data_IF_625491269813
#
_entry.id   IF_625491269813
#
_cell.length_a   1.000
_cell.length_b   1.000
_cell.length_c   1.000
_cell.angle_alpha   90.00
_cell.angle_beta   90.00
_cell.angle_gamma   90.00
#
_symmetry.space_group_name_H-M   'P 1'
#
loop_
_entity.id
_entity.type
_entity.pdbx_description
1 polymer ?
#
# COMPACT_ATOMS: atom_id res chain seq x y z
N UNK A 1 34.10 39.31 -10.21
CA UNK A 1 34.57 39.08 -11.27
C UNK A 1 33.74 38.22 -11.77
N UNK A 2 33.39 38.18 -13.28
CA UNK A 2 32.61 37.29 -14.07
C UNK A 2 32.95 36.25 -14.75
N UNK A 3 32.93 35.03 -14.57
CA UNK A 3 33.38 33.59 -15.58
C UNK A 3 31.99 32.67 -15.43
N UNK A 4 30.52 33.10 -16.14
CA UNK A 4 29.58 32.09 -16.23
C UNK A 4 28.77 32.44 -17.50
N UNK A 5 28.94 33.29 -18.33
CA UNK A 5 28.28 32.65 -19.99
C UNK A 5 28.43 31.90 -20.90
N UNK A 6 28.24 31.37 -21.32
CA UNK A 6 28.34 30.41 -22.79
C UNK A 6 27.83 28.94 -22.65
N UNK A 7 25.95 28.78 -22.31
CA UNK A 7 25.92 27.46 -22.97
C UNK A 7 24.52 28.41 -23.61
N UNK A 8 24.65 27.65 -25.20
CA UNK A 8 23.87 28.02 -26.21
C UNK A 8 22.29 28.05 -26.18
N UNK A 9 21.37 28.28 -26.74
CA UNK A 9 20.30 27.39 -26.47
C UNK A 9 19.92 26.09 -27.92
N UNK A 10 19.24 25.66 -26.98
CA UNK A 10 18.73 24.40 -27.81
C UNK A 10 17.54 24.37 -28.53
N UNK A 11 17.64 24.15 -29.42
CA UNK A 11 16.53 24.38 -31.03
C UNK A 11 15.00 23.63 -30.52
N UNK A 12 14.14 24.03 -30.43
CA UNK A 12 13.06 23.06 -30.57
C UNK A 12 12.49 22.11 -31.53
N UNK A 13 12.58 21.01 -31.03
CA UNK A 13 12.56 19.96 -32.07
C UNK A 13 10.95 19.61 -32.45
N UNK A 14 10.52 20.79 -32.98
CA UNK A 14 9.27 20.28 -34.00
C UNK A 14 9.73 19.87 -35.67
N UNK A 15 9.43 18.93 -35.87
CA UNK A 15 9.05 18.36 -37.36
C UNK A 15 10.71 16.82 -37.52
N UNK A 16 9.90 16.16 -36.63
CA UNK A 16 10.58 14.83 -37.36
C UNK A 16 9.59 14.10 -38.37
N UNK A 17 9.75 14.29 -39.65
CA UNK A 17 9.36 13.47 -40.78
C UNK A 17 9.06 11.78 -40.67
N UNK A 18 8.05 11.07 -40.60
CA UNK A 18 7.53 9.57 -40.50
C UNK A 18 8.57 8.80 -41.77
N UNK A 19 9.73 9.38 -42.58
CA UNK A 19 9.91 8.98 -43.61
C UNK A 19 11.87 8.56 -43.83
N UNK A 20 12.26 8.91 -42.24
CA UNK A 20 13.25 8.30 -41.54
C UNK A 20 13.11 7.08 -41.02
N UNK A 21 12.25 6.44 -40.75
CA UNK A 21 12.06 5.35 -39.73
C UNK A 21 12.17 4.06 -40.65
N UNK A 22 11.23 3.78 -41.95
CA UNK A 22 12.57 2.58 -42.76
C UNK A 22 13.45 2.65 -43.02
N UNK A 23 14.10 3.53 -43.13
CA UNK A 23 15.63 3.33 -43.47
C UNK A 23 16.50 2.73 -42.57
N UNK A 24 16.18 2.66 -41.28
CA UNK A 24 16.93 2.02 -39.90
C UNK A 24 16.28 0.63 -39.71
N UNK A 25 15.38 0.04 -40.25
CA UNK A 25 14.83 -1.53 -40.22
C UNK A 25 15.87 -2.29 -41.47
N UNK A 26 15.84 -1.91 -42.57
CA UNK A 26 16.86 -2.13 -43.66
C UNK A 26 17.98 -2.72 -43.62
N UNK A 27 18.60 -2.10 -42.46
CA UNK A 27 20.16 -1.91 -42.23
C UNK A 27 20.43 -2.55 -41.18
N UNK A 28 19.48 -3.69 -40.62
CA UNK A 28 19.68 -4.29 -39.25
C UNK A 28 19.43 -5.51 -39.66
N UNK A 29 19.31 -6.30 -41.30
CA UNK A 29 18.40 -7.34 -41.34
C UNK A 29 19.81 -8.49 -42.36
N UNK A 30 20.90 -7.35 -42.70
CA UNK A 30 21.39 -8.09 -43.97
C UNK A 30 23.37 -8.42 -43.12
N UNK A 31 23.28 -8.42 -42.22
CA UNK A 31 24.22 -9.56 -41.85
C UNK A 31 24.75 -10.15 -40.62
N UNK A 32 23.53 -11.39 -40.86
CA UNK A 32 23.71 -13.00 -40.50
C UNK A 32 23.29 -13.62 -41.08
N UNK A 33 23.86 -14.07 -42.47
CA UNK A 33 23.84 -15.46 -43.05
C UNK A 33 25.09 -15.69 -43.95
N UNK A 34 25.59 -16.47 -43.43
CA UNK A 34 26.98 -17.50 -44.13
C UNK A 34 27.24 -18.73 -42.69
N UNK A 35 26.91 -19.60 -44.08
CA UNK A 35 27.21 -21.28 -43.61
C UNK A 35 26.03 -22.09 -43.20
N UNK A 36 25.80 -23.05 -43.53
CA UNK A 36 24.69 -23.77 -43.11
C UNK A 36 23.86 -24.78 -43.90
N UNK A 37 23.90 -25.41 -44.67
CA UNK A 37 23.12 -25.89 -45.71
C UNK A 37 22.49 -27.25 -45.25
N UNK A 38 21.48 -26.71 -45.37
CA UNK A 38 20.00 -27.72 -45.13
C UNK A 38 18.71 -28.12 -46.51
N UNK A 39 19.07 -28.87 -47.02
CA UNK A 39 18.09 -29.24 -48.50
C UNK A 39 16.83 -29.27 -47.76
N UNK A 40 15.97 -28.81 -47.82
CA UNK A 40 13.96 -29.32 -48.01
C UNK A 40 13.48 -29.59 -49.08
N UNK A 41 12.96 -30.91 -49.51
CA UNK A 41 12.60 -31.02 -50.76
C UNK A 41 10.87 -30.47 -50.29
N UNK A 42 10.53 -29.37 -51.22
CA UNK A 42 9.17 -29.80 -51.65
C UNK A 42 8.48 -31.22 -51.95
N UNK A 43 7.25 -31.91 -51.68
CA UNK A 43 6.34 -32.38 -51.45
C UNK A 43 5.22 -31.79 -52.02
N UNK A 44 4.74 -31.27 -53.19
CA UNK A 44 3.10 -31.70 -53.68
C UNK A 44 2.60 -32.96 -53.09
N UNK A 45 1.38 -33.03 -52.03
CA UNK A 45 0.32 -34.33 -52.75
C UNK A 45 -0.92 -33.16 -52.05
N UNK A 46 -1.62 -32.69 -52.76
CA UNK A 46 -2.85 -32.67 -53.42
C UNK A 46 -4.01 -33.80 -52.46
N UNK A 47 -4.85 -33.33 -51.84
CA UNK A 47 -6.61 -34.09 -51.71
C UNK A 47 -6.08 -34.09 -49.84
N UNK A 48 -7.18 -33.91 -49.15
CA UNK A 48 -8.47 -34.22 -48.34
C UNK A 48 -8.91 -32.89 -47.93
N UNK A 49 -9.81 -32.41 -48.46
CA UNK A 49 -10.52 -31.39 -47.75
C UNK A 49 -11.46 -32.50 -46.36
N UNK A 50 -10.79 -31.80 -45.14
CA UNK A 50 -11.36 -32.36 -43.84
C UNK A 50 -12.22 -31.29 -43.45
N UNK A 51 -13.40 -31.41 -43.32
CA UNK A 51 -14.03 -30.30 -42.39
C UNK A 51 -13.36 -29.82 -41.30
N UNK A 52 -13.01 -27.92 -41.51
CA UNK A 52 -12.88 -27.78 -40.20
C UNK A 52 -13.96 -27.24 -39.71
N UNK A 53 -14.19 -28.36 -38.27
CA UNK A 53 -15.22 -27.93 -37.23
C UNK A 53 -14.91 -26.30 -36.78
N UNK A 54 -15.42 -25.39 -37.09
CA UNK A 54 -15.24 -24.25 -36.25
C UNK A 54 -15.34 -24.87 -34.95
N UNK A 55 -13.53 -24.76 -34.29
CA UNK A 55 -13.60 -24.64 -33.06
C UNK A 55 -14.26 -23.71 -32.46
N UNK A 56 -15.84 -24.07 -31.38
CA UNK A 56 -16.55 -22.76 -30.97
C UNK A 56 -16.17 -22.55 -29.52
N UNK A 57 -14.89 -21.66 -29.91
CA UNK A 57 -14.23 -21.35 -28.12
C UNK A 57 -14.98 -19.56 -28.48
N UNK A 58 -16.10 -19.96 -28.15
CA UNK A 58 -17.15 -19.22 -27.23
C UNK A 58 -16.09 -18.25 -26.08
N UNK A 59 -16.25 -17.42 -26.71
CA UNK A 59 -15.78 -16.01 -25.98
C UNK A 59 -16.98 -16.16 -24.55
N UNK A 60 -16.22 -17.06 -23.27
CA UNK A 60 -16.73 -16.97 -22.36
C UNK A 60 -16.90 -15.38 -21.91
N UNK A 61 -17.31 -14.52 -22.23
CA UNK A 61 -17.50 -13.39 -21.24
C UNK A 61 -16.93 -13.56 -19.91
N UNK A 62 -15.83 -13.13 -19.68
CA UNK A 62 -15.60 -13.39 -17.95
C UNK A 62 -16.55 -12.67 -17.32
N UNK A 63 -17.12 -13.43 -16.20
CA UNK A 63 -18.67 -12.56 -15.48
C UNK A 63 -17.88 -11.64 -14.69
N UNK A 64 -18.42 -10.53 -14.53
CA UNK A 64 -18.20 -9.09 -14.18
C UNK A 64 -17.76 -9.57 -12.72
N UNK A 65 -16.99 -8.73 -12.00
CA UNK A 65 -16.12 -8.94 -10.88
C UNK A 65 -16.72 -7.80 -9.72
N UNK A 66 -17.54 -8.47 -8.44
CA UNK A 66 -18.19 -7.83 -7.69
C UNK A 66 -17.10 -7.16 -6.80
N UNK A 67 -17.54 -6.07 -5.75
CA UNK A 67 -16.13 -5.68 -5.53
C UNK A 67 -17.16 -5.02 -4.12
N UNK A 68 -15.97 -5.73 -2.83
CA UNK A 68 -17.13 -4.81 -1.60
C UNK A 68 -15.81 -4.31 -0.66
N UNK A 69 -16.05 -3.25 -0.34
CA UNK A 69 -15.02 -2.32 0.62
C UNK A 69 -15.11 -2.73 1.98
N UNK A 70 -14.03 -3.12 2.61
CA UNK A 70 -14.73 -3.90 4.05
C UNK A 70 -13.86 -2.17 5.15
N UNK A 71 -15.08 -1.10 5.20
CA UNK A 71 -14.68 -0.28 6.08
C UNK A 71 -14.47 1.30 5.98
N UNK A 72 -14.70 1.99 6.72
CA UNK A 72 -15.33 3.55 6.23
C UNK A 72 -14.68 4.55 6.40
N UNK A 73 -13.74 4.13 6.98
CA UNK A 73 -12.49 5.49 7.32
C UNK A 73 -12.19 6.48 6.64
N UNK A 74 -11.64 7.11 6.97
CA UNK A 74 -10.73 8.56 5.76
C UNK A 74 -10.32 7.91 4.54
N UNK A 75 -9.46 6.84 5.02
CA UNK A 75 -8.64 6.24 3.52
C UNK A 75 -9.49 5.08 3.11
N UNK A 76 -10.80 4.44 3.81
CA UNK A 76 -11.94 3.39 3.10
C UNK A 76 -12.52 4.42 1.99
N UNK A 77 -13.13 5.77 2.45
CA UNK A 77 -14.00 6.42 2.05
C UNK A 77 -13.16 6.76 0.43
N UNK A 78 -11.89 7.35 0.47
CA UNK A 78 -11.06 7.89 -0.44
C UNK A 78 -10.52 6.81 -1.41
N UNK A 79 -10.66 5.68 -1.08
CA UNK A 79 -10.20 4.54 -2.09
C UNK A 79 -12.21 4.11 -2.73
N UNK A 80 -13.26 4.34 -1.72
CA UNK A 80 -14.69 3.82 -2.60
C UNK A 80 -14.48 5.10 -3.69
N UNK A 81 -13.96 6.07 -3.16
CA UNK A 81 -14.35 7.15 -4.38
C UNK A 81 -13.58 6.41 -5.98
N UNK A 82 -12.38 6.44 -5.75
CA UNK A 82 -11.44 5.89 -6.76
C UNK A 82 -12.15 4.80 -7.34
N UNK A 83 -12.47 3.65 -6.75
CA UNK A 83 -13.04 2.47 -7.22
C UNK A 83 -14.04 2.23 -7.53
N UNK A 84 -15.06 3.45 -7.15
CA UNK A 84 -16.73 3.59 -7.66
C UNK A 84 -16.58 4.14 -9.12
N UNK A 85 -15.74 5.51 -9.25
CA UNK A 85 -15.10 5.76 -10.39
C UNK A 85 -14.23 4.77 -11.70
N UNK A 86 -13.56 3.93 -11.07
CA UNK A 86 -13.29 3.23 -11.75
C UNK A 86 -14.62 1.77 -12.43
N UNK A 87 -15.14 0.95 -11.63
CA UNK A 87 -15.80 0.13 -11.60
C UNK A 87 -16.53 0.38 -12.46
N UNK A 88 -17.37 2.03 -12.94
CA UNK A 88 -17.91 2.64 -13.99
C UNK A 88 -17.55 2.51 -15.40
N UNK A 89 -16.16 3.01 -15.38
CA UNK A 89 -15.54 3.09 -16.81
C UNK A 89 -14.94 1.67 -17.21
N UNK A 90 -14.83 0.73 -16.43
CA UNK A 90 -14.84 -0.67 -16.80
C UNK A 90 -16.09 -1.82 -16.45
N UNK A 91 -16.95 -1.27 -17.08
CA UNK A 91 -18.27 -1.97 -16.80
C UNK A 91 -18.75 -3.30 -17.62
N UNK A 92 -17.44 -3.41 -18.27
CA UNK A 92 -17.10 -4.81 -19.23
C UNK A 92 -16.80 -5.76 -18.10
N UNK A 93 -15.70 -5.40 -16.96
CA UNK A 93 -14.83 -6.34 -16.57
C UNK A 93 -15.99 -5.99 -14.84
N UNK A 94 -16.70 -5.30 -14.34
CA UNK A 94 -16.67 -4.79 -12.99
C UNK A 94 -18.36 -4.85 -12.63
N UNK A 95 -18.85 -5.11 -12.30
CA UNK A 95 -20.09 -4.96 -11.52
C UNK A 95 -19.85 -2.85 -11.46
N UNK A 96 -20.86 -2.32 -11.66
CA UNK A 96 -20.83 -0.76 -11.72
C UNK A 96 -21.39 -0.80 -9.85
N UNK A 97 -22.11 -1.16 -9.05
CA UNK A 97 -22.40 -0.78 -7.74
C UNK A 97 -21.29 -1.32 -6.80
N UNK A 98 -20.74 -0.81 -6.09
CA UNK A 98 -19.72 -0.87 -5.02
C UNK A 98 -20.03 -0.94 -3.70
N UNK A 99 -19.87 -2.40 -2.88
CA UNK A 99 -21.09 -2.44 -2.08
C UNK A 99 -19.53 -1.78 -0.43
N UNK A 100 -19.89 -0.72 0.22
CA UNK A 100 -19.25 -0.64 1.21
C UNK A 100 -19.96 -0.98 2.63
N UNK A 101 -18.64 -1.79 3.68
CA UNK A 101 -19.76 -1.96 4.83
C UNK A 101 -18.92 -0.61 5.48
N UNK A 102 -19.74 -0.47 6.55
CA UNK A 102 -19.97 0.75 7.54
C UNK A 102 -20.59 0.48 8.44
N UNK A 103 -19.80 1.01 9.84
CA UNK A 103 -19.95 0.73 11.08
C UNK A 103 -20.90 1.93 11.39
N UNK A 104 -21.99 1.37 11.67
CA UNK A 104 -22.72 2.50 11.85
C UNK A 104 -22.53 3.37 13.52
N UNK A 105 -22.76 4.46 12.77
CA UNK A 105 -23.09 5.64 13.96
C UNK A 105 -24.18 6.72 13.37
N UNK A 106 -24.43 7.32 14.74
CA UNK A 106 -25.14 8.41 14.95
C UNK A 106 -24.41 9.95 14.49
N UNK A 107 -24.71 10.75 13.50
CA UNK A 107 -24.40 11.90 13.39
C UNK A 107 -25.29 12.98 13.18
N UNK A 108 -25.25 13.71 13.85
CA UNK A 108 -26.60 14.42 14.20
C UNK A 108 -28.08 14.24 14.03
N UNK A 109 -28.44 13.62 14.65
CA UNK A 109 -29.56 12.31 14.54
C UNK A 109 -29.92 11.58 13.60
N UNK A 110 -28.93 11.36 12.40
CA UNK A 110 -28.91 10.87 11.14
C UNK A 110 -27.75 9.29 11.43
N UNK A 111 -28.44 8.38 10.52
CA UNK A 111 -27.72 7.10 10.24
C UNK A 111 -26.44 7.62 9.32
N UNK A 112 -25.07 7.18 9.90
CA UNK A 112 -23.76 7.31 8.69
C UNK A 112 -24.13 6.82 7.10
N UNK A 113 -24.83 5.77 7.22
CA UNK A 113 -24.96 4.78 6.12
C UNK A 113 -26.31 5.55 5.26
N UNK A 114 -27.15 6.30 6.06
CA UNK A 114 -28.32 6.74 5.48
C UNK A 114 -27.48 8.34 4.36
N UNK A 115 -26.82 9.01 5.26
CA UNK A 115 -26.00 10.21 4.76
C UNK A 115 -25.21 10.17 3.73
N UNK A 116 -24.61 8.93 3.86
CA UNK A 116 -23.36 8.17 2.97
C UNK A 116 -24.43 7.78 1.89
N UNK A 117 -25.62 7.36 1.33
CA UNK A 117 -26.40 6.60 0.92
C UNK A 117 -27.09 7.41 -0.27
N UNK A 118 -27.74 9.14 0.58
CA UNK A 118 -28.47 10.08 0.31
C UNK A 118 -27.80 11.37 -0.08
N UNK A 119 -26.76 11.56 0.62
CA UNK A 119 -26.25 13.08 0.58
C UNK A 119 -24.66 12.55 -0.27
N UNK A 120 -24.35 11.50 -0.53
CA UNK A 120 -23.50 10.76 -1.60
C UNK A 120 -21.81 11.56 -0.64
N UNK A 121 -21.68 11.29 1.10
CA UNK A 121 -20.86 12.01 1.57
C UNK A 121 -20.66 11.65 2.79
N UNK A 122 -19.29 11.27 2.99
CA UNK A 122 -18.89 10.42 4.52
C UNK A 122 -18.59 11.58 5.42
N UNK A 123 -19.50 12.60 5.81
CA UNK A 123 -19.81 13.66 6.69
C UNK A 123 -18.39 13.65 7.72
N UNK A 124 -18.23 12.32 8.77
CA UNK A 124 -17.12 12.12 9.98
C UNK A 124 -15.88 12.52 9.24
N UNK A 125 -15.71 11.35 8.16
CA UNK A 125 -14.26 10.76 8.12
C UNK A 125 -13.75 11.34 6.48
N UNK A 126 -14.55 11.85 5.38
CA UNK A 126 -13.88 12.80 4.46
C UNK A 126 -15.02 13.78 3.97
N UNK A 127 -15.03 14.66 4.71
CA UNK A 127 -15.86 15.54 4.51
C UNK A 127 -15.53 16.99 3.80
N UNK A 128 -16.64 17.32 2.99
CA UNK A 128 -16.29 18.19 1.74
C UNK A 128 -15.77 17.25 0.68
N UNK A 129 -15.83 15.59 0.29
CA UNK A 129 -15.71 14.87 -0.61
C UNK A 129 -16.56 14.30 -1.00
N UNK A 130 -17.78 14.04 -2.19
CA UNK A 130 -18.74 13.69 -3.11
C UNK A 130 -17.92 12.23 -3.32
N UNK A 131 -18.88 11.25 -2.97
CA UNK A 131 -18.76 9.65 -3.36
C UNK A 131 -18.78 9.48 -4.60
N UNK A 132 -18.93 8.74 -5.49
CA UNK A 132 -20.08 8.02 -6.28
C UNK A 132 -20.96 7.70 -6.00
N UNK A 133 -21.91 7.80 -6.80
CA UNK A 133 -23.10 7.74 -6.22
C UNK A 133 -23.68 5.99 -6.29
N UNK A 134 -23.17 5.00 -7.05
CA UNK A 134 -22.80 3.88 -7.08
C UNK A 134 -21.60 2.84 -6.24
N UNK A 135 -21.28 3.72 -5.27
CA UNK A 135 -21.34 3.67 -3.87
C UNK A 135 -22.22 3.28 -2.71
N UNK A 136 -22.39 2.18 -2.14
CA UNK A 136 -23.41 1.41 -1.37
C UNK A 136 -23.17 1.62 0.36
N UNK A 137 -23.26 2.26 0.67
CA UNK A 137 -23.28 2.06 2.35
C UNK A 137 -23.74 1.18 3.22
N UNK A 138 -23.52 -0.33 3.34
CA UNK A 138 -24.37 -1.27 4.14
C UNK A 138 -24.08 -1.52 5.65
N UNK A 139 -24.33 -1.69 6.86
CA UNK A 139 -24.07 -1.17 7.72
C UNK A 139 -23.99 -3.12 8.41
N UNK A 140 -24.20 -3.93 7.53
CA UNK A 140 -23.92 -5.33 7.82
C UNK A 140 -23.15 -5.62 7.07
N UNK A 141 -22.19 -6.68 7.86
CA UNK A 141 -20.50 -6.65 7.22
C UNK A 141 -21.10 -8.09 5.99
N UNK A 142 -21.77 -9.01 6.36
CA UNK A 142 -22.13 -10.23 5.96
C UNK A 142 -23.09 -9.30 4.56
N UNK A 143 -23.86 -8.88 4.31
CA UNK A 143 -24.73 -8.05 3.89
C UNK A 143 -23.94 -7.62 2.55
N UNK A 144 -22.48 -6.64 3.24
CA UNK A 144 -21.86 -5.90 2.37
C UNK A 144 -21.18 -6.52 1.35
N UNK A 145 -20.54 -8.26 1.73
CA UNK A 145 -19.60 -9.09 1.64
C UNK A 145 -20.12 -10.28 0.58
N UNK A 146 -21.88 -10.16 0.33
CA UNK A 146 -22.65 -11.17 -0.09
C UNK A 146 -22.44 -10.91 -1.99
N UNK A 147 -22.21 -12.16 -2.58
CA UNK A 147 -21.38 -12.44 -3.96
C UNK A 147 -19.77 -11.74 -4.33
N UNK A 148 -19.02 -11.08 -3.40
CA UNK A 148 -18.11 -10.49 -3.48
C UNK A 148 -17.10 -10.94 -4.26
N UNK A 149 -16.13 -10.65 -5.57
CA UNK A 149 -15.15 -11.75 -5.81
C UNK A 149 -14.15 -10.57 -5.43
N UNK A 150 -13.57 -9.17 -5.20
CA UNK A 150 -12.87 -8.26 -4.42
C UNK A 150 -13.38 -8.06 -3.06
N UNK A 151 -12.11 -8.32 -1.80
CA UNK A 151 -12.46 -7.81 -0.83
C UNK A 151 -11.36 -6.60 -0.39
N UNK A 152 -11.61 -5.52 -0.56
CA UNK A 152 -10.66 -4.55 0.17
C UNK A 152 -10.77 -4.19 1.63
N UNK A 153 -9.97 -4.33 2.18
CA UNK A 153 -9.61 -4.20 3.61
C UNK A 153 -9.30 -2.76 4.04
N UNK A 154 -9.80 -2.44 4.72
CA UNK A 154 -9.40 -1.06 4.91
C UNK A 154 -9.90 -0.07 6.56
N UNK A 155 -10.25 -0.98 7.39
CA UNK A 155 -9.96 -1.05 8.70
C UNK A 155 -8.95 -1.24 9.66
N UNK A 156 -9.29 -0.77 11.12
CA UNK A 156 -8.24 -0.57 11.86
C UNK A 156 -7.51 -1.92 12.46
N UNK A 157 -6.39 -2.41 12.31
CA UNK A 157 -6.13 -3.75 12.47
C UNK A 157 -6.78 -4.74 12.90
N UNK A 158 -6.65 -4.06 14.94
CA UNK A 158 -7.36 -4.50 16.04
C UNK A 158 -8.90 -5.30 15.57
N UNK A 159 -9.67 -5.00 14.64
CA UNK A 159 -10.73 -5.40 14.29
C UNK A 159 -10.66 -6.61 13.19
N UNK A 160 -9.25 -6.96 12.26
CA UNK A 160 -9.40 -7.73 10.90
C UNK A 160 -10.24 -9.12 11.60
N UNK A 161 -9.39 -9.86 12.35
CA UNK A 161 -9.22 -10.94 12.93
C UNK A 161 -11.14 -11.51 13.15
N UNK A 162 -11.82 -10.71 14.14
CA UNK A 162 -13.26 -10.30 14.14
C UNK A 162 -13.87 -10.72 12.88
N UNK A 163 -14.02 -9.49 12.07
CA UNK A 163 -14.34 -9.19 10.47
C UNK A 163 -14.20 -10.42 9.53
N UNK A 164 -12.89 -10.89 9.47
CA UNK A 164 -12.83 -11.78 9.17
C UNK A 164 -13.56 -13.40 9.42
N UNK A 165 -13.54 -13.59 10.40
CA UNK A 165 -14.76 -14.62 11.51
C UNK A 165 -15.73 -14.47 10.75
N UNK A 166 -16.41 -13.08 11.41
CA UNK A 166 -18.33 -13.09 11.01
C UNK A 166 -18.36 -13.20 9.35
N UNK A 167 -17.37 -13.00 8.28
CA UNK A 167 -17.32 -13.25 6.73
C UNK A 167 -17.24 -14.96 6.47
N UNK A 168 -16.43 -15.24 7.27
CA UNK A 168 -16.21 -16.96 7.35
C UNK A 168 -17.22 -17.71 6.78
N UNK A 169 -17.18 -18.40 5.68
CA UNK A 169 -18.23 -19.64 5.58
C UNK A 169 -18.90 -18.66 4.11
N UNK A 170 -18.67 -17.32 4.16
CA UNK A 170 -19.90 -16.43 3.59
C UNK A 170 -19.24 -15.54 2.25
N UNK A 171 -17.83 -16.02 1.92
CA UNK A 171 -16.80 -15.59 0.91
C UNK A 171 -16.71 -16.51 -0.43
N UNK A 172 -16.67 -16.47 -1.59
CA UNK A 172 -16.57 -17.51 -2.35
C UNK A 172 -14.89 -17.96 -2.53
N UNK A 173 -14.49 -19.28 -2.95
CA UNK A 173 -13.28 -19.55 -2.99
C UNK A 173 -12.26 -19.00 -3.91
N UNK A 174 -13.16 -18.48 -5.06
CA UNK A 174 -12.48 -17.45 -5.91
C UNK A 174 -12.13 -16.17 -5.94
N UNK A 175 -12.92 -15.57 -4.79
CA UNK A 175 -12.52 -14.42 -4.10
C UNK A 175 -11.18 -14.16 -4.05
N UNK A 176 -10.83 -12.52 -4.03
CA UNK A 176 -9.26 -12.34 -3.97
C UNK A 176 -9.37 -10.93 -3.06
N UNK A 177 -8.24 -10.66 -2.18
CA UNK A 177 -8.62 -9.94 -0.75
C UNK A 177 -7.51 -8.87 -0.84
N UNK A 178 -7.43 -7.35 -0.59
CA UNK A 178 -6.03 -6.64 -0.92
C UNK A 178 -6.32 -5.91 0.23
N UNK A 179 -5.32 -5.86 1.36
CA UNK A 179 -5.18 -4.95 2.62
C UNK A 179 -4.72 -3.45 2.28
N UNK A 180 -5.15 -2.36 2.69
CA UNK A 180 -4.87 -1.50 3.08
C UNK A 180 -4.41 -0.97 4.37
N UNK A 181 -4.30 -2.15 5.22
CA UNK A 181 -3.85 -1.83 6.38
C UNK A 181 -2.46 -1.36 7.04
N UNK A 182 -2.11 -0.68 7.62
CA UNK A 182 -0.80 -0.03 8.14
C UNK A 182 -0.34 -0.45 9.56
N UNK A 183 -0.52 -1.47 9.51
CA UNK A 183 -0.22 -2.63 10.85
C UNK A 183 -0.06 -3.65 11.03
N UNK A 184 0.31 -4.35 12.11
CA UNK A 184 0.05 -6.22 12.72
C UNK A 184 -0.73 -6.45 13.23
N UNK A 185 -1.38 -7.56 12.80
CA UNK A 185 -1.71 -8.55 14.02
C UNK A 185 -0.71 -9.20 14.66
N UNK A 186 -1.21 -9.88 16.18
CA UNK A 186 -0.44 -10.05 16.95
C UNK A 186 -0.37 -11.82 17.05
N UNK A 187 0.63 -12.37 16.63
CA UNK A 187 0.48 -13.50 17.49
C UNK A 187 -0.14 -14.21 18.73
N UNK A 188 -0.57 -15.73 19.00
CA UNK A 188 -0.90 -16.38 19.77
C UNK A 188 0.76 -16.13 20.44
N UNK A 189 0.98 -15.91 21.91
CA UNK A 189 2.56 -15.99 22.22
C UNK A 189 3.45 -14.77 22.09
N UNK A 190 2.42 -13.60 21.21
CA UNK A 190 3.27 -12.31 20.74
C UNK A 190 4.06 -12.50 19.55
N UNK A 191 4.84 -11.30 18.89
CA UNK A 191 5.13 -10.82 17.86
C UNK A 191 4.26 -10.85 16.73
N UNK A 192 4.72 -10.27 15.76
CA UNK A 192 4.21 -9.83 14.43
C UNK A 192 3.16 -10.88 13.64
N UNK A 193 2.31 -10.83 13.20
CA UNK A 193 1.51 -11.52 11.80
C UNK A 193 0.64 -10.00 11.22
N UNK A 194 1.14 -11.13 9.70
CA UNK A 194 0.69 -9.77 8.80
C UNK A 194 -0.85 -10.02 8.42
N UNK A 195 -1.21 -8.59 8.25
CA UNK A 195 -3.00 -8.74 7.91
C UNK A 195 -3.52 -9.52 6.91
N UNK A 196 -2.35 -9.90 5.70
CA UNK A 196 -2.69 -10.78 4.61
C UNK A 196 -2.77 -12.12 5.08
N UNK A 197 -1.71 -12.38 5.80
CA UNK A 197 -1.64 -13.75 6.17
C UNK A 197 -2.97 -14.02 6.90
N UNK A 198 -3.76 -13.07 7.98
CA UNK A 198 -4.50 -13.30 8.46
C UNK A 198 -5.89 -13.66 7.57
N UNK A 199 -6.52 -12.98 6.80
CA UNK A 199 -6.79 -13.28 5.77
C UNK A 199 -7.23 -14.39 5.31
N UNK A 200 -5.74 -14.83 4.43
CA UNK A 200 -5.93 -16.43 4.06
C UNK A 200 -6.42 -17.35 4.94
N UNK A 201 -5.26 -17.25 6.09
CA UNK A 201 -5.92 -18.23 7.60
C UNK A 201 -7.63 -18.51 7.79
N UNK A 202 -8.10 -17.71 7.82
CA UNK A 202 -9.56 -17.43 8.30
C UNK A 202 -10.38 -17.47 7.09
N UNK A 203 -10.10 -16.50 5.88
CA UNK A 203 -11.24 -16.45 4.79
C UNK A 203 -10.77 -17.88 3.78
N UNK A 204 -9.22 -18.09 3.77
CA UNK A 204 -9.14 -19.15 2.85
C UNK A 204 -8.80 -18.60 1.40
N UNK A 205 -8.81 -17.53 1.03
CA UNK A 205 -8.79 -16.67 0.06
C UNK A 205 -6.93 -16.02 -0.22
N UNK A 206 -6.65 -15.99 -1.46
CA UNK A 206 -5.31 -14.94 -1.45
C UNK A 206 -6.07 -13.53 -1.27
N UNK A 207 -4.49 -13.01 -0.70
CA UNK A 207 -4.69 -11.37 -0.57
C UNK A 207 -3.61 -10.64 -0.70
N UNK A 208 -3.42 -9.77 -1.37
CA UNK A 208 -2.27 -8.85 -1.61
C UNK A 208 -2.45 -7.66 -0.02
N UNK A 209 -1.39 -7.12 -0.42
CA UNK A 209 -1.27 -5.72 0.01
C UNK A 209 -1.23 -4.39 -0.04
N UNK A 210 -1.73 -3.33 -0.68
CA UNK A 210 -1.58 -1.98 -1.02
C UNK A 210 -1.18 -1.41 -0.41
N UNK A 211 0.61 -0.65 -0.13
CA UNK A 211 1.10 0.46 0.51
C UNK A 211 1.48 1.88 -0.10
N UNK A 212 1.53 2.92 0.41
CA UNK A 212 2.43 3.91 -0.39
C UNK A 212 2.22 5.22 0.36
N UNK A 213 2.90 6.17 -0.14
CA UNK A 213 2.72 7.61 0.47
C UNK A 213 1.11 8.21 0.12
N UNK A 214 0.39 8.10 0.51
CA UNK A 214 -1.15 8.34 0.29
C UNK A 214 -2.22 8.46 1.40
N UNK A 215 -1.89 10.40 1.88
CA UNK A 215 -2.31 11.10 2.60
C UNK A 215 -4.15 11.34 2.33
N UNK A 216 -5.26 10.45 2.71
CA UNK A 216 -6.45 10.14 1.89
C UNK A 216 -7.24 11.54 1.71
N UNK A 217 -6.98 12.30 2.64
CA UNK A 217 -7.64 13.97 1.85
C UNK A 217 -7.13 14.54 0.19
N UNK A 218 -5.81 13.94 0.49
CA UNK A 218 -4.96 14.55 -0.54
C UNK A 218 -5.39 13.69 -2.29
N UNK A 219 -5.48 12.42 -1.77
CA UNK A 219 -5.38 11.40 -3.10
C UNK A 219 -7.36 10.98 -3.25
N UNK A 220 -8.37 11.98 -2.27
CA UNK A 220 -9.50 12.37 -2.49
C UNK A 220 -9.64 13.58 -3.69
N UNK A 221 -8.51 14.30 -3.18
CA UNK A 221 -8.70 15.60 -4.19
C UNK A 221 -8.09 15.37 -5.18
N UNK A 222 -7.79 14.18 -5.22
CA UNK A 222 -7.13 14.08 -6.67
C UNK A 222 -5.82 14.49 -7.22
N UNK A 223 -4.86 14.69 -5.84
CA UNK A 223 -3.42 14.95 -6.16
C UNK A 223 -2.64 13.95 -6.36
N UNK A 224 -1.49 14.20 -7.29
CA UNK A 224 -0.99 13.03 -7.47
C UNK A 224 -0.11 12.08 -6.66
N UNK A 225 -0.28 11.15 -6.28
CA UNK A 225 0.54 9.95 -5.54
C UNK A 225 0.78 8.69 -6.33
N UNK A 226 1.36 7.94 -5.57
CA UNK A 226 1.96 6.32 -6.12
C UNK A 226 1.43 5.32 -4.56
N UNK A 227 1.06 4.59 -4.99
CA UNK A 227 1.09 3.13 -4.35
C UNK A 227 1.93 1.84 -4.94
N UNK A 228 2.16 1.15 -4.18
CA UNK A 228 2.52 -0.75 -4.64
C UNK A 228 2.26 -1.31 -3.64
N UNK A 229 1.18 -2.09 -4.82
CA UNK A 229 0.73 -3.26 -4.80
C UNK A 229 1.76 -4.78 -4.27
N UNK A 230 1.52 -5.37 -3.39
CA UNK A 230 2.54 -6.74 -3.02
C UNK A 230 0.95 -7.74 -3.55
N UNK A 231 1.79 -8.02 -4.51
CA UNK A 231 1.16 -9.44 -5.07
C UNK A 231 1.91 -10.55 -5.82
N UNK A 232 2.10 -11.81 -4.83
CA UNK A 232 2.70 -12.92 -5.83
C UNK A 232 2.55 -13.68 -7.30
N UNK A 233 0.50 -13.90 -6.98
CA UNK A 233 -0.02 -13.80 -8.25
C UNK A 233 0.15 -12.65 -9.17
N UNK A 234 0.27 -12.88 -10.76
CA UNK A 234 0.50 -11.48 -12.01
C UNK A 234 -1.27 -11.47 -11.87
N UNK A 235 -1.52 -12.39 -12.11
CA UNK A 235 -3.42 -12.03 -12.93
C UNK A 235 -3.78 -10.90 -11.38
N UNK A 236 -4.16 -12.06 -10.58
CA UNK A 236 -4.44 -11.13 -9.20
C UNK A 236 -3.89 -9.40 -9.16
N UNK A 237 -2.70 -9.27 -9.14
CA UNK A 237 -1.70 -8.16 -9.67
C UNK A 237 -2.35 -6.84 -10.42
N UNK A 238 -2.64 -7.82 -11.37
CA UNK A 238 -3.09 -6.86 -12.35
C UNK A 238 -4.16 -6.26 -12.44
N UNK A 239 -5.26 -7.71 -12.25
CA UNK A 239 -6.45 -6.91 -11.86
C UNK A 239 -6.86 -6.15 -10.67
N UNK A 240 -6.02 -6.02 -9.55
CA UNK A 240 -6.40 -5.22 -8.65
C UNK A 240 -5.70 -3.69 -9.12
N UNK A 241 -4.46 -3.74 -9.54
CA UNK A 241 -3.86 -2.74 -10.50
C UNK A 241 -5.16 -1.90 -11.54
N UNK A 242 -5.99 -2.74 -11.88
CA UNK A 242 -6.64 -2.16 -13.02
C UNK A 242 -8.05 -1.26 -11.92
N UNK A 243 -8.18 -2.26 -10.89
CA UNK A 243 -9.19 -1.46 -9.93
C UNK A 243 -9.08 -0.07 -9.36
N UNK A 244 -7.80 -0.34 -8.64
CA UNK A 244 -7.19 0.99 -8.16
C UNK A 244 -6.30 1.81 -9.05
N UNK A 245 -5.75 2.21 -10.40
CA UNK A 245 -5.09 2.58 -10.86
C UNK A 245 -5.58 3.88 -11.15
N UNK A 246 -5.57 5.10 -11.22
CA UNK A 246 -5.67 6.03 -12.08
C UNK A 246 -5.02 7.16 -12.52
N UNK A 247 -5.40 8.37 -13.35
CA UNK A 247 -3.93 9.28 -13.79
C UNK A 247 -3.38 10.15 -12.34
N UNK A 248 -3.94 10.17 -11.69
CA UNK A 248 -3.18 11.18 -10.35
C UNK A 248 -3.11 9.98 -9.16
N UNK A 249 -3.37 8.60 -9.37
CA UNK A 249 -2.92 7.38 -8.58
C UNK A 249 -2.46 6.42 -9.25
N UNK A 250 -1.03 6.21 -9.28
CA UNK A 250 -0.44 5.32 -10.13
C UNK A 250 -0.09 4.10 -9.16
N UNK A 251 0.09 3.22 -9.86
CA UNK A 251 -0.16 1.66 -8.92
C UNK A 251 1.43 1.01 -9.50
N UNK A 252 2.51 0.33 -8.58
CA UNK A 252 3.02 -0.58 -9.53
C UNK A 252 2.84 -1.74 -8.43
N UNK A 253 3.14 -3.31 -9.27
CA UNK A 253 3.02 -4.37 -8.70
C UNK A 253 4.90 -4.89 -8.26
N UNK A 254 4.49 -5.09 -7.30
CA UNK A 254 5.69 -6.15 -6.44
C UNK A 254 5.09 -7.51 -6.17
N UNK A 255 6.28 -8.49 -6.25
CA UNK A 255 5.96 -9.85 -6.19
C UNK A 255 6.57 -10.29 -4.65
N UNK A 256 7.03 -9.23 -4.19
CA UNK A 256 7.63 -8.98 -2.92
C UNK A 256 6.82 -8.49 -1.84
N UNK A 257 5.53 -9.25 -1.74
CA UNK A 257 4.31 -9.21 -0.76
C UNK A 257 4.62 -8.94 0.47
N UNK A 258 5.56 -9.79 0.96
CA UNK A 258 5.69 -9.34 2.31
C UNK A 258 6.09 -8.42 2.64
N UNK A 259 7.32 -7.68 2.16
CA UNK A 259 7.94 -6.58 2.25
C UNK A 259 7.05 -5.58 2.11
N UNK A 260 6.65 -5.46 1.04
CA UNK A 260 5.37 -4.01 1.03
C UNK A 260 4.79 -4.03 2.25
N UNK A 261 3.60 -4.95 2.78
CA UNK A 261 3.11 -4.63 3.59
C UNK A 261 3.88 -4.70 4.93
N UNK A 262 5.09 -5.31 5.21
CA UNK A 262 5.91 -4.31 6.59
C UNK A 262 6.01 -3.47 6.83
N UNK A 263 6.46 -2.65 5.04
CA UNK A 263 6.90 -1.60 4.89
C UNK A 263 6.01 -0.12 5.86
N UNK A 264 4.87 -0.65 5.16
CA UNK A 264 3.93 -0.04 5.32
C UNK A 264 3.32 0.08 7.35
N UNK A 265 3.80 -0.50 8.17
CA UNK A 265 3.91 -0.92 9.12
C UNK A 265 5.03 -0.31 10.40
N UNK A 266 6.44 -0.84 9.58
CA UNK A 266 7.30 -0.57 10.02
C UNK A 266 7.68 0.97 10.06
N UNK A 267 7.16 1.60 9.22
CA UNK A 267 7.71 3.07 8.91
C UNK A 267 7.04 4.17 10.40
N UNK A 268 5.93 4.21 10.82
CA UNK A 268 5.51 4.00 11.91
C UNK A 268 6.47 4.31 13.02
N UNK A 269 6.66 3.15 13.33
CA UNK A 269 8.05 3.25 14.24
C UNK A 269 8.69 4.33 13.89
N UNK A 270 9.44 4.40 12.50
CA UNK A 270 10.75 5.59 12.57
C UNK A 270 10.07 6.81 12.38
N UNK A 271 8.46 7.23 12.01
CA UNK A 271 7.68 8.36 12.64
C UNK A 271 7.35 8.80 13.60
N UNK A 272 7.82 7.79 15.20
CA UNK A 272 7.81 8.14 16.25
C UNK A 272 9.65 8.55 16.50
N UNK A 273 10.13 8.14 15.97
CA UNK A 273 11.73 8.50 16.23
C UNK A 273 11.62 9.97 15.25
N UNK A 274 11.07 10.12 14.56
CA UNK A 274 11.22 11.62 13.81
C UNK A 274 10.49 12.72 14.40
N UNK A 275 9.39 12.47 15.58
CA UNK A 275 8.63 12.84 16.05
C UNK A 275 9.59 13.07 17.42
N UNK A 276 10.74 12.52 17.94
CA UNK A 276 11.09 12.73 18.95
C UNK A 276 12.62 13.63 18.47
N UNK A 277 12.94 13.30 17.24
CA UNK A 277 13.74 14.50 17.19
C UNK A 277 13.32 15.91 17.10
N UNK A 278 12.18 16.19 16.64
CA UNK A 278 11.81 17.19 16.56
C UNK A 278 11.14 18.44 17.52
N UNK A 279 10.52 17.07 18.68
CA UNK A 279 10.45 17.44 19.93
C UNK A 279 11.43 18.03 21.21
N UNK A 280 12.96 17.20 20.66
CA UNK A 280 13.49 17.29 21.51
C UNK A 280 14.52 18.80 20.42
N UNK A 281 14.31 19.36 19.82
CA UNK A 281 14.41 20.52 18.82
C UNK A 281 16.13 20.66 17.87
N UNK A 282 16.06 19.25 17.48
CA UNK A 282 17.16 19.13 17.00
C UNK A 282 16.55 19.48 15.22
N UNK A 283 17.74 19.36 14.18
CA UNK A 283 17.25 19.88 13.15
C UNK A 283 16.69 19.33 12.00
N UNK A 284 16.67 19.41 10.58
CA UNK A 284 16.75 18.51 9.97
C UNK A 284 17.77 17.46 9.34
N UNK A 285 18.87 17.66 9.70
CA UNK A 285 19.92 16.97 9.69
C UNK A 285 20.21 15.62 10.18
N UNK A 286 19.49 15.86 11.76
CA UNK A 286 19.27 14.81 12.76
C UNK A 286 17.39 14.20 12.44
N UNK A 287 16.91 14.43 11.56
CA UNK A 287 15.64 13.81 11.08
C UNK A 287 16.26 13.36 10.27
N UNK A 288 16.67 13.77 9.07
CA UNK A 288 17.20 13.20 8.54
C UNK A 288 17.99 11.93 8.28
N UNK A 289 19.07 11.83 9.43
CA UNK A 289 19.67 10.73 10.07
C UNK A 289 18.74 9.45 10.20
N UNK A 290 18.00 10.35 11.22
CA UNK A 290 16.68 8.97 11.97
C UNK A 290 16.33 8.39 10.96
N UNK A 291 15.88 9.36 9.88
CA UNK A 291 15.02 8.28 8.75
C UNK A 291 15.50 7.39 7.68
N UNK A 292 17.16 7.74 7.71
CA UNK A 292 18.18 6.48 6.74
C UNK A 292 18.35 5.80 7.88
N UNK A 293 18.88 5.71 8.82
CA UNK A 293 19.17 4.62 10.40
C UNK A 293 17.97 3.60 9.82
N UNK A 294 16.39 5.01 9.63
CA UNK A 294 14.95 3.93 9.76
C UNK A 294 14.77 2.78 8.71
N UNK A 295 15.28 3.44 8.04
CA UNK A 295 15.42 2.51 6.58
C UNK A 295 16.07 1.21 6.61
N UNK A 296 17.38 1.45 7.00
CA UNK A 296 18.11 0.40 7.41
C UNK A 296 17.97 -0.48 8.21
N UNK A 297 17.28 -0.29 9.23
CA UNK A 297 16.69 -1.06 10.19
C UNK A 297 15.39 -1.92 9.48
N UNK A 298 14.68 -1.11 8.79
CA UNK A 298 13.52 -1.79 8.40
C UNK A 298 13.91 -2.85 6.88
N UNK A 299 15.13 -2.77 5.97
CA UNK A 299 15.51 -3.62 5.46
C UNK A 299 16.14 -5.08 6.22
N UNK A 300 17.08 -4.33 7.08
CA UNK A 300 17.83 -5.30 8.22
C UNK A 300 16.65 -6.26 8.79
N UNK A 301 15.35 -5.66 9.30
CA UNK A 301 14.29 -6.37 9.37
C UNK A 301 13.49 -7.71 8.61
N UNK A 302 12.95 -7.27 7.82
CA UNK A 302 12.85 -8.21 6.67
C UNK A 302 14.12 -8.68 5.81
N UNK A 303 15.26 -8.60 6.12
CA UNK A 303 16.21 -9.70 5.73
C UNK A 303 16.26 -11.15 6.31
N UNK A 304 16.09 -10.63 7.87
CA UNK A 304 16.05 -11.51 8.83
C UNK A 304 14.82 -12.27 8.87
N UNK A 305 13.28 -11.35 9.09
CA UNK A 305 12.51 -12.08 9.92
C UNK A 305 11.14 -12.74 8.37
N UNK A 306 11.72 -12.04 7.08
CA UNK A 306 10.81 -12.01 6.01
C UNK A 306 12.07 -12.64 4.97
N UNK A 307 12.59 -13.66 4.65
CA UNK A 307 13.87 -14.50 3.54
C UNK A 307 12.72 -14.43 2.43
N UNK A 308 13.79 -13.56 1.48
CA UNK A 308 13.54 -13.53 0.20
C UNK A 308 12.83 -12.12 -0.18
N UNK A 309 13.12 -10.91 0.91
CA UNK A 309 12.45 -9.35 0.56
C UNK A 309 13.71 -8.77 -0.02
N UNK A 310 13.06 -8.03 -1.21
CA UNK A 310 13.88 -7.55 -2.28
C UNK A 310 14.05 -6.03 -2.05
N UNK A 311 15.77 -5.27 -2.20
CA UNK A 311 16.24 -4.21 -1.51
C UNK A 311 15.63 -3.30 -2.59
N UNK A 312 14.82 -4.12 -3.92
CA UNK A 312 14.42 -2.35 -5.01
C UNK A 312 12.74 -1.87 -3.91
N UNK A 313 11.96 -3.48 -3.22
CA UNK A 313 10.97 -2.84 -2.82
C UNK A 313 10.62 -1.91 -2.27
N UNK A 314 11.80 -1.40 -0.75
CA UNK A 314 12.77 -0.10 0.00
C UNK A 314 12.20 1.11 -0.99
N UNK A 315 12.97 1.08 -2.39
CA UNK A 315 13.05 2.05 -2.86
C UNK A 315 11.30 2.40 -4.10
N UNK A 316 10.34 1.94 -3.85
CA UNK A 316 9.17 1.50 -3.75
C UNK A 316 8.62 2.85 -2.93
N UNK A 317 7.20 2.88 -3.61
CA UNK A 317 6.17 4.31 -2.88
C UNK A 317 5.88 3.46 -1.54
N UNK A 318 6.09 2.18 -1.19
CA UNK A 318 5.82 1.32 0.01
C UNK A 318 6.70 1.65 1.13
N UNK A 319 8.10 2.09 0.64
CA UNK A 319 9.40 1.98 1.12
C UNK A 319 9.31 3.37 1.43
N UNK A 320 10.29 4.04 0.69
CA UNK A 320 11.11 5.33 1.14
C UNK A 320 9.84 6.42 1.06
N UNK A 321 9.09 6.46 0.36
CA UNK A 321 8.07 7.32 -0.27
C UNK A 321 7.26 7.47 0.82
N UNK A 322 6.26 6.67 1.62
CA UNK A 322 5.61 6.34 2.57
C UNK A 322 6.44 6.32 4.13
N UNK A 323 8.05 6.24 4.25
CA UNK A 323 8.51 6.58 5.09
C UNK A 323 9.00 8.38 5.23
N UNK A 324 9.01 8.46 4.13
CA UNK A 324 9.27 10.28 4.26
C UNK A 324 8.10 11.30 4.38
N UNK A 325 6.88 10.82 3.93
CA UNK A 325 5.85 11.76 4.11
C UNK A 325 5.73 11.63 5.51
N UNK A 326 5.26 10.23 5.58
CA UNK A 326 5.03 10.09 7.50
C UNK A 326 5.61 10.43 8.17
N UNK A 327 7.42 10.37 8.34
CA UNK A 327 7.90 11.36 9.11
C UNK A 327 8.29 12.79 9.14
N UNK A 328 7.42 13.75 8.46
CA UNK A 328 7.23 15.49 8.22
C UNK A 328 5.68 15.32 8.27
N UNK A 329 4.54 14.63 7.90
CA UNK A 329 3.75 15.05 8.00
C UNK A 329 2.24 13.75 9.32
N UNK A 330 3.14 12.85 9.19
CA UNK A 330 2.20 11.61 9.69
C UNK A 330 1.91 12.06 11.26
N UNK A 331 0.48 11.43 11.77
CA UNK A 331 0.43 11.26 13.15
C UNK A 331 1.40 10.36 14.07
N UNK A 332 1.80 9.99 13.86
CA UNK A 332 2.81 9.13 14.61
C UNK A 332 3.63 10.39 14.97
N UNK A 333 4.75 10.92 14.33
CA UNK A 333 5.52 12.10 14.42
C UNK A 333 4.77 13.26 15.10
N UNK A 334 3.84 13.99 14.92
CA UNK A 334 2.99 14.58 15.60
C UNK A 334 3.04 15.11 16.56
N UNK A 335 2.04 13.42 16.86
CA UNK A 335 2.00 13.32 18.78
C UNK A 335 3.15 12.76 19.38
N UNK A 336 4.48 12.28 18.50
CA UNK A 336 5.70 11.86 19.59
C UNK A 336 6.38 13.16 19.36
N UNK A 337 6.23 14.44 18.53
CA UNK A 337 6.63 15.56 19.01
C UNK A 337 5.87 16.34 20.13
N UNK A 338 4.75 15.73 20.52
CA UNK A 338 4.21 16.86 21.92
C UNK A 338 4.74 15.84 22.57
N UNK A 339 4.13 14.28 22.79
CA UNK A 339 4.75 13.83 24.07
C UNK A 339 6.24 14.66 24.22
N UNK A 340 7.52 14.76 23.69
CA UNK A 340 8.70 15.22 24.40
C UNK A 340 8.50 16.63 24.73
N UNK A 341 7.78 17.30 24.23
CA UNK A 341 7.65 19.03 24.17
C UNK A 341 6.74 18.88 26.00
N UNK A 342 6.13 18.33 26.03
CA UNK A 342 4.78 18.49 26.81
C UNK A 342 4.77 17.60 28.14
N UNK A 343 5.62 16.51 27.74
CA UNK A 343 6.08 15.50 28.81
C UNK A 343 4.64 14.66 29.47
N UNK A 344 3.36 14.92 28.76
CA UNK A 344 2.06 14.47 28.71
C UNK A 344 2.18 12.65 27.98
N UNK A 345 1.62 11.92 28.99
CA UNK A 345 1.68 10.40 28.24
C UNK A 345 0.95 10.20 26.72
N UNK A 346 1.47 9.22 25.85
CA UNK A 346 1.03 9.20 24.79
C UNK A 346 -0.73 8.72 24.25
N UNK A 347 -1.22 8.09 25.54
CA UNK A 347 -3.01 7.97 25.53
C UNK A 347 -3.37 9.13 25.81
N UNK A 348 -2.72 10.51 26.77
CA UNK A 348 -3.77 11.74 27.08
C UNK A 348 -3.39 12.41 25.45
N UNK A 349 -2.58 12.87 25.24
CA UNK A 349 -2.02 13.27 23.55
C UNK A 349 -3.01 12.23 22.17
N UNK A 350 -3.39 11.15 22.55
CA UNK A 350 -4.02 10.75 21.31
C UNK A 350 -5.28 11.19 21.58
N UNK A 351 -5.76 11.41 22.66
CA UNK A 351 -7.54 11.86 23.15
C UNK A 351 -7.22 13.61 22.65
N UNK A 352 -6.26 14.48 22.80
CA UNK A 352 -6.55 15.83 22.62
C UNK A 352 -6.18 16.03 21.57
N UNK A 353 -5.15 15.39 20.74
CA UNK A 353 -4.81 15.79 18.99
C UNK A 353 -5.69 15.05 18.29
N UNK A 354 -6.04 13.81 18.63
CA UNK A 354 -6.58 12.42 17.88
C UNK A 354 -7.92 11.66 17.95
N UNK A 355 -8.69 13.09 18.42
CA UNK A 355 -10.08 12.03 19.24
C UNK A 355 -10.20 11.02 19.77
N UNK A 356 -9.26 10.59 19.99
CA UNK A 356 -8.92 9.40 21.04
C UNK A 356 -8.34 7.67 19.93
N UNK A 357 -8.23 8.30 18.60
CA UNK A 357 -8.00 7.30 17.62
C UNK A 357 -6.37 6.71 18.00
N UNK A 358 -5.85 5.49 17.53
CA UNK A 358 -4.92 5.76 18.57
C UNK A 358 -3.81 5.43 17.11
N UNK A 359 -2.36 5.66 17.94
CA UNK A 359 -1.33 5.84 17.29
C UNK A 359 -1.12 4.13 16.59
N UNK A 360 -0.09 4.02 15.31
CA UNK A 360 0.12 2.56 15.02
C UNK A 360 2.00 2.75 15.62
N UNK A 361 2.41 3.32 15.25
CA UNK A 361 4.25 3.42 15.86
C UNK A 361 4.45 2.88 17.63
N UNK A 362 4.01 3.16 18.34
CA UNK A 362 4.28 2.42 19.60
C UNK A 362 4.17 1.12 19.83
N UNK A 363 2.75 0.35 19.60
CA UNK A 363 2.54 -0.48 19.63
C UNK A 363 2.97 -1.99 18.34
N UNK A 364 3.49 -1.14 17.65
CA UNK A 364 4.43 -1.46 16.13
C UNK A 364 5.74 -1.64 17.08
N UNK A 365 6.48 -0.90 17.43
CA UNK A 365 7.73 -0.50 18.19
C UNK A 365 7.69 -2.02 19.07
N UNK A 366 6.66 -2.14 20.35
CA UNK A 366 6.52 -3.13 21.29
C UNK A 366 6.05 -4.33 20.13
N UNK A 367 5.74 -4.77 19.04
CA UNK A 367 5.63 -6.32 18.64
C UNK A 367 6.77 -6.40 18.09
N UNK A 368 7.66 -5.36 17.35
CA UNK A 368 9.13 -5.71 16.99
C UNK A 368 10.02 -5.74 18.05
N UNK A 369 10.26 -5.14 18.95
CA UNK A 369 11.05 -5.24 20.05
C UNK A 369 11.01 -6.68 20.52
N UNK A 370 9.60 -7.09 20.82
CA UNK A 370 9.20 -8.48 21.34
C UNK A 370 10.06 -9.56 20.59
N UNK A 371 9.84 -9.83 19.16
CA UNK A 371 10.59 -10.38 17.66
C UNK A 371 11.95 -10.17 18.15
N UNK A 372 12.58 -9.28 18.37
CA UNK A 372 14.05 -8.73 18.31
C UNK A 372 14.51 -9.57 19.66
N UNK A 373 14.09 -9.52 20.82
CA UNK A 373 14.17 -9.79 22.16
C UNK A 373 14.12 -11.26 22.55
N UNK A 374 13.47 -11.64 21.79
CA UNK A 374 13.29 -13.11 21.26
C UNK A 374 14.66 -13.98 20.66
N UNK A 375 14.77 -13.07 19.96
CA UNK A 375 15.93 -13.62 19.29
C UNK A 375 17.45 -12.97 19.73
N UNK A 376 17.42 -12.15 20.62
CA UNK A 376 18.44 -11.42 21.42
C UNK A 376 19.45 -10.72 20.28
N UNK A 377 18.66 -10.12 19.75
CA UNK A 377 19.13 -9.00 18.48
C UNK A 377 19.03 -7.29 18.50
N UNK A 378 18.32 -7.07 20.02
CA UNK A 378 18.17 -6.00 19.69
C UNK A 378 19.11 -4.64 19.84
N UNK A 379 20.38 -5.43 20.00
CA UNK A 379 21.48 -4.39 20.05
C UNK A 379 22.32 -3.89 18.45
N UNK A 380 21.35 -4.84 17.22
CA UNK A 380 21.44 -4.88 15.93
C UNK A 380 20.20 -3.96 15.32
N UNK A 381 19.66 -3.63 16.47
CA UNK A 381 18.29 -2.70 16.04
C UNK A 381 17.68 -1.41 16.88
N UNK A 382 19.35 -0.63 16.96
CA UNK A 382 19.29 0.61 18.10
C UNK A 382 18.20 1.87 17.81
N UNK A 383 17.65 2.19 16.85
CA UNK A 383 16.94 2.74 16.78
C UNK A 383 15.67 2.40 17.35
N UNK A 384 15.20 1.05 16.98
CA UNK A 384 13.35 0.05 16.98
C UNK A 384 13.59 0.46 18.66
N UNK A 385 14.69 -0.09 18.77
CA UNK A 385 14.69 -0.48 20.50
C UNK A 385 14.83 0.64 21.36
N UNK A 386 15.48 1.98 21.06
CA UNK A 386 15.39 2.83 21.72
C UNK A 386 14.01 3.51 21.50
N UNK A 387 13.33 3.84 20.21
CA UNK A 387 11.80 3.98 20.31
C UNK A 387 10.90 3.44 21.28
N UNK A 388 11.18 1.70 21.44
CA UNK A 388 10.35 0.98 22.11
C UNK A 388 10.45 1.63 23.70
N UNK A 389 12.08 1.73 23.76
CA UNK A 389 12.35 1.96 25.58
C UNK A 389 11.89 3.45 25.78
N UNK A 390 11.38 4.03 24.72
CA UNK A 390 10.94 5.73 25.04
C UNK A 390 9.67 5.37 25.29
N UNK A 391 8.68 4.81 24.52
CA UNK A 391 7.46 4.85 24.58
C UNK A 391 7.10 4.21 26.20
N UNK A 392 7.68 3.10 26.42
CA UNK A 392 7.52 1.97 27.28
C UNK A 392 8.03 3.00 28.88
N UNK A 393 8.74 3.92 28.72
CA UNK A 393 9.51 4.97 29.90
C UNK A 393 10.44 4.06 30.77
N UNK A 394 11.12 3.52 29.88
CA UNK A 394 11.97 2.90 30.35
C UNK A 394 13.26 3.79 30.22
N UNK A 395 12.84 4.59 28.85
CA UNK A 395 14.29 5.65 28.73
C UNK A 395 13.54 7.10 28.33
N UNK A 396 14.37 7.72 28.51
CA UNK A 396 14.16 9.63 28.30
C UNK A 396 14.21 10.06 27.44
N UNK A 397 13.01 10.32 26.64
CA UNK A 397 13.29 11.06 24.74
C UNK A 397 14.61 11.88 25.14
N UNK A 398 15.23 12.52 26.01
CA UNK A 398 16.54 12.86 25.82
C UNK A 398 17.77 11.84 25.38
N UNK A 399 17.75 10.93 25.34
CA UNK A 399 18.63 9.96 26.04
C UNK A 399 18.92 9.00 23.87
N UNK A 400 17.74 9.76 23.34
CA UNK A 400 17.50 9.17 21.97
C UNK A 400 18.75 9.08 21.30
N UNK A 401 19.15 10.31 21.12
CA UNK A 401 20.32 10.33 19.95
C UNK A 401 21.65 10.02 20.66
N UNK A 402 21.56 9.57 21.77
CA UNK A 402 23.16 9.21 22.59
C UNK A 402 22.59 7.38 21.81
N UNK A 403 21.68 6.79 21.78
CA UNK A 403 21.54 5.75 21.38
C UNK A 403 21.86 5.30 20.01
N UNK A 404 21.81 6.48 19.24
CA UNK A 404 22.23 6.61 17.86
C UNK A 404 23.68 6.83 17.18
N UNK A 405 24.08 7.18 17.98
CA UNK A 405 25.30 7.57 17.78
C UNK A 405 26.81 6.07 17.51
N UNK A 406 26.30 4.86 18.63
CA UNK A 406 26.97 3.91 17.67
C UNK A 406 26.53 2.98 17.51
N UNK A 407 25.39 3.36 16.48
CA UNK A 407 24.38 2.71 15.28
C UNK A 407 25.44 1.32 14.29
N UNK A 408 25.43 0.37 14.26
CA UNK A 408 26.06 -0.13 13.59
C UNK A 408 26.43 -0.06 12.18
N UNK A 409 25.06 0.74 11.48
CA UNK A 409 25.59 1.08 10.06
C UNK A 409 26.34 2.41 10.17
N UNK A 410 27.04 2.86 11.01
CA UNK A 410 27.74 3.90 10.84
C UNK A 410 29.22 3.27 11.05
N UNK A 411 29.21 1.67 11.07
CA UNK A 411 30.61 1.53 11.22
C UNK A 411 30.99 0.45 10.11
#
# INVERSE_FOLDING_TARGET
>A
DNEWRNYGEIPCLEKLNFAKLEIIERHLCSNVVTQGHLVFRMHCCASKASTFEADDTQLRMSEKKRVCIVGSGNWGSAIAKIIGNNVVAMSDQFHTEVRMWVFEEMINGRKLTEIINQDHENVKYLPGIKLPTNVIAIPDVKESAKDADIFVFVLPHQFMRNVCKQLQGGVKPTAVGISLIKGFDVKEGGGILLITTVVREVLNIPCASLMGANIANEVASENYCEATIGCKDPKNGQLLKTLFQTKYFRIVISEDEDTVEVCGALKNIVAVGAGFADGLGFGDNTKAAVIRLGLMEMVKFCEVFYPGSQQATFLESCGIADLVTTCYGGRNRKVSEAFVKTGKSIEVLENEMLNGQKLQGPPTAYEVNYMLKSKMMEDRFPLFTAIHRICSGELKPEQFIECLKNHPEHM
#
